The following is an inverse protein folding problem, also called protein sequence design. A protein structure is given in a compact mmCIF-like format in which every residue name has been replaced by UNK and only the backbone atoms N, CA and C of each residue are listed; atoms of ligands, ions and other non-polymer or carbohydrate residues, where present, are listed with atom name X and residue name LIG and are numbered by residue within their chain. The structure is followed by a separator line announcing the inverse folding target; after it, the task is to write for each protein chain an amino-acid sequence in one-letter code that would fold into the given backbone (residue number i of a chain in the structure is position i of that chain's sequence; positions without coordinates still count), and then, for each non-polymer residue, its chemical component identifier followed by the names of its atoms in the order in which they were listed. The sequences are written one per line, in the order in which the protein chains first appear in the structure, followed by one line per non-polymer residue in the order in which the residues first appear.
data_IF_705590040732
#
_entry.id   IF_705590040732
#
_cell.length_a   1.000
_cell.length_b   1.000
_cell.length_c   1.000
_cell.angle_alpha   90.00
_cell.angle_beta   90.00
_cell.angle_gamma   90.00
#
_symmetry.space_group_name_H-M   'P 1'
#
loop_
_entity.id
_entity.type
_entity.pdbx_description
1 polymer ?
#
# COMPACT_ATOMS: atom_id res chain seq x y z
N UNK A 1 -72.08 37.27 53.03
CA UNK A 1 -70.79 38.34 52.85
C UNK A 1 -70.11 38.99 51.69
N UNK A 2 -69.41 37.53 50.97
CA UNK A 2 -68.45 37.55 49.58
C UNK A 2 -69.37 37.72 48.37
N UNK A 3 -70.26 37.23 48.09
CA UNK A 3 -71.29 37.29 47.28
C UNK A 3 -71.89 38.52 47.55
N UNK A 4 -71.96 39.37 48.08
CA UNK A 4 -72.78 40.72 48.55
C UNK A 4 -71.66 41.66 48.51
N UNK A 5 -70.32 41.09 47.66
CA UNK A 5 -69.04 42.59 47.80
C UNK A 5 -68.58 43.05 48.85
N UNK A 6 -69.04 42.68 49.96
CA UNK A 6 -68.16 42.34 51.07
C UNK A 6 -67.05 41.50 51.30
N UNK A 7 -65.59 42.32 51.57
CA UNK A 7 -64.17 41.47 51.49
C UNK A 7 -64.50 40.76 53.27
N UNK A 8 -64.09 39.34 53.53
CA UNK A 8 -63.57 38.89 54.77
C UNK A 8 -62.89 38.50 54.50
N UNK A 9 -61.74 38.62 56.03
CA UNK A 9 -60.11 37.62 56.25
C UNK A 9 -60.25 35.99 55.54
N UNK A 10 -61.78 35.61 55.88
CA UNK A 10 -61.27 34.47 55.50
C UNK A 10 -62.03 33.97 53.66
N UNK A 11 -62.47 35.60 52.87
CA UNK A 11 -62.86 35.15 51.70
C UNK A 11 -61.22 35.76 51.00
N UNK A 12 -60.78 36.61 51.68
CA UNK A 12 -59.20 37.08 51.36
C UNK A 12 -58.10 35.66 51.62
N UNK A 13 -58.41 34.93 52.78
CA UNK A 13 -57.43 33.49 53.15
C UNK A 13 -57.89 32.50 51.64
N UNK A 14 -59.19 32.47 51.69
CA UNK A 14 -59.17 31.35 50.05
C UNK A 14 -58.93 31.64 48.62
N UNK A 15 -58.84 33.21 48.51
CA UNK A 15 -58.51 34.11 47.05
C UNK A 15 -56.92 33.09 47.40
N UNK A 16 -55.82 33.67 48.24
CA UNK A 16 -54.93 33.25 48.56
C UNK A 16 -54.24 32.09 48.36
N UNK A 17 -55.20 31.20 49.10
CA UNK A 17 -55.39 29.73 49.07
C UNK A 17 -55.10 29.40 47.37
N UNK A 18 -56.31 30.01 47.03
CA UNK A 18 -56.52 29.41 45.55
C UNK A 18 -54.95 29.74 44.03
N UNK A 19 -54.66 30.70 44.78
CA UNK A 19 -53.78 31.40 43.61
C UNK A 19 -51.78 30.97 43.94
N UNK A 20 -52.10 30.25 45.06
CA UNK A 20 -51.10 29.12 45.99
C UNK A 20 -51.39 27.93 45.14
N UNK A 21 -52.21 27.35 45.40
CA UNK A 21 -52.58 25.91 44.43
C UNK A 21 -52.13 26.28 42.85
N UNK A 22 -52.87 27.50 42.67
CA UNK A 22 -52.43 27.41 40.88
C UNK A 22 -50.81 27.89 40.65
N UNK A 23 -50.41 28.20 41.37
CA UNK A 23 -48.97 28.30 42.14
C UNK A 23 -48.03 27.23 41.55
N UNK A 24 -48.72 26.43 42.67
CA UNK A 24 -48.05 24.96 42.82
C UNK A 24 -48.28 24.07 42.15
N UNK A 25 -49.94 24.33 40.79
CA UNK A 25 -50.15 23.61 39.85
C UNK A 25 -48.93 23.79 38.63
N UNK A 26 -48.16 25.02 38.22
CA UNK A 26 -47.60 25.43 37.14
C UNK A 26 -46.16 25.46 37.65
N UNK A 27 -45.68 25.05 38.84
CA UNK A 27 -44.51 24.93 39.72
C UNK A 27 -44.27 23.11 38.83
N UNK A 28 -45.38 22.83 39.30
CA UNK A 28 -45.51 21.12 38.60
C UNK A 28 -45.76 20.82 37.58
N UNK A 29 -45.85 21.26 36.99
CA UNK A 29 -46.01 21.07 35.18
C UNK A 29 -44.44 22.08 34.74
N UNK A 30 -44.34 22.69 35.00
CA UNK A 30 -42.44 23.53 34.86
C UNK A 30 -41.76 22.12 35.70
N UNK A 31 -41.62 21.80 36.24
CA UNK A 31 -41.09 20.59 36.62
C UNK A 31 -41.39 19.13 36.01
N UNK A 32 -42.43 18.59 35.37
CA UNK A 32 -42.70 17.62 34.36
C UNK A 32 -42.24 18.09 33.07
N UNK A 33 -42.00 18.73 32.79
CA UNK A 33 -41.47 19.29 31.65
C UNK A 33 -40.06 19.39 31.17
N UNK A 34 -39.39 20.07 32.21
CA UNK A 34 -37.83 19.76 32.64
C UNK A 34 -37.73 18.76 32.80
N UNK A 35 -38.30 17.64 33.41
CA UNK A 35 -37.87 15.84 33.46
C UNK A 35 -38.09 15.53 31.95
N UNK A 36 -38.82 16.00 31.42
CA UNK A 36 -39.08 15.46 29.97
C UNK A 36 -37.74 16.43 29.37
N UNK A 37 -37.02 17.18 29.28
CA UNK A 37 -36.43 17.89 28.27
C UNK A 37 -34.97 16.89 28.99
N UNK A 38 -34.49 17.05 30.48
CA UNK A 38 -33.63 16.18 31.03
C UNK A 38 -33.61 14.33 29.67
N UNK A 39 -34.39 14.10 29.59
CA UNK A 39 -34.73 12.31 29.39
C UNK A 39 -34.23 12.59 27.76
N UNK A 40 -35.03 13.58 27.15
CA UNK A 40 -34.43 14.05 25.48
C UNK A 40 -32.84 14.15 25.54
N UNK A 41 -32.19 15.20 26.32
CA UNK A 41 -31.29 15.85 26.64
C UNK A 41 -30.02 14.73 26.89
N UNK A 42 -30.52 13.89 27.27
CA UNK A 42 -29.92 12.34 27.58
C UNK A 42 -29.91 11.31 26.94
N UNK A 43 -31.12 11.24 25.80
CA UNK A 43 -31.22 10.38 24.60
C UNK A 43 -30.42 11.07 23.41
N UNK A 44 -30.24 12.37 23.35
CA UNK A 44 -29.13 13.36 22.41
C UNK A 44 -27.91 12.45 22.88
N UNK A 45 -27.34 13.24 23.97
CA UNK A 45 -26.46 12.70 24.33
C UNK A 45 -25.49 11.17 23.97
N UNK A 46 -26.50 10.21 24.31
CA UNK A 46 -26.26 9.03 24.50
C UNK A 46 -25.74 8.66 22.24
N UNK A 47 -26.93 9.16 21.81
CA UNK A 47 -26.39 9.26 20.31
C UNK A 47 -25.60 9.81 19.50
N UNK A 48 -25.09 11.06 20.13
CA UNK A 48 -23.53 11.62 20.15
C UNK A 48 -22.40 10.94 20.44
N UNK A 49 -22.79 10.38 21.87
CA UNK A 49 -21.52 9.78 21.70
C UNK A 49 -21.37 8.07 21.22
N UNK A 50 -22.79 7.82 20.91
CA UNK A 50 -22.60 6.40 20.21
C UNK A 50 -21.73 6.98 18.56
N UNK A 51 -22.35 7.86 17.76
CA UNK A 51 -21.99 8.33 16.73
C UNK A 51 -20.65 8.77 16.99
N UNK A 52 -19.63 9.58 17.90
CA UNK A 52 -18.31 9.64 17.93
C UNK A 52 -18.09 8.47 18.35
N UNK A 53 -18.54 7.21 19.52
CA UNK A 53 -17.32 6.28 19.35
C UNK A 53 -17.72 5.23 18.15
N UNK A 54 -18.30 5.48 17.05
CA UNK A 54 -18.31 4.83 15.67
C UNK A 54 -17.66 5.54 14.59
N UNK A 55 -17.32 7.10 14.88
CA UNK A 55 -16.21 7.45 14.05
C UNK A 55 -14.66 7.22 14.83
N UNK A 56 -14.77 7.48 15.55
CA UNK A 56 -13.43 6.71 16.88
C UNK A 56 -12.68 5.22 16.28
N UNK A 57 -13.81 4.21 15.89
CA UNK A 57 -13.85 3.13 15.88
C UNK A 57 -13.23 2.23 14.81
N UNK A 58 -13.12 3.86 13.96
CA UNK A 58 -12.53 3.47 12.63
C UNK A 58 -10.44 3.94 12.47
N UNK A 59 -10.55 4.73 13.75
CA UNK A 59 -9.52 5.02 13.93
C UNK A 59 -8.41 3.69 13.76
N UNK A 60 -7.02 4.25 13.40
CA UNK A 60 -6.26 3.05 13.13
C UNK A 60 -6.01 2.63 14.78
N UNK A 61 -5.88 3.69 15.94
CA UNK A 61 -5.16 2.74 17.54
C UNK A 61 -6.04 1.95 18.17
N UNK A 62 -7.47 1.97 17.69
CA UNK A 62 -8.91 1.03 17.91
C UNK A 62 -9.07 -0.10 17.33
N UNK A 63 -8.53 0.00 15.89
CA UNK A 63 -8.33 -0.93 14.74
C UNK A 63 -6.92 -2.20 15.41
N UNK A 64 -5.81 -1.53 15.59
CA UNK A 64 -5.04 -2.27 16.40
C UNK A 64 -5.42 -2.57 17.45
N UNK A 65 -6.06 -1.61 18.22
CA UNK A 65 -6.67 -2.51 19.78
C UNK A 65 -7.50 -3.76 19.87
N UNK A 66 -8.77 -3.51 18.66
CA UNK A 66 -9.80 -4.85 17.91
C UNK A 66 -8.56 -6.01 17.67
N UNK A 67 -7.41 -5.58 16.99
CA UNK A 67 -6.48 -6.79 16.22
C UNK A 67 -6.08 -7.50 17.63
N UNK A 68 -5.48 -6.83 18.55
CA UNK A 68 -4.97 -7.57 20.13
C UNK A 68 -6.03 -8.43 20.08
N UNK A 69 -7.43 -8.07 20.34
CA UNK A 69 -8.42 -8.90 20.96
C UNK A 69 -8.72 -10.22 19.89
N UNK A 70 -8.44 -9.70 18.93
CA UNK A 70 -9.02 -10.97 17.99
C UNK A 70 -7.64 -11.74 17.94
N UNK A 71 -6.64 -11.28 17.98
CA UNK A 71 -5.41 -12.54 18.62
C UNK A 71 -4.93 -13.24 19.92
N UNK A 72 -5.42 -12.42 21.17
CA UNK A 72 -6.06 -13.19 22.24
C UNK A 72 -6.89 -13.88 22.00
N UNK A 73 -8.13 -14.35 21.65
CA UNK A 73 -8.90 -14.97 21.37
C UNK A 73 -8.68 -15.94 20.64
N UNK A 74 -7.58 -16.19 19.49
CA UNK A 74 -6.97 -17.03 18.68
C UNK A 74 -6.48 -17.80 19.71
N UNK A 75 -6.03 -17.21 20.88
CA UNK A 75 -4.97 -18.02 21.52
C UNK A 75 -5.34 -18.58 23.23
N UNK A 76 -6.94 -18.51 22.96
CA UNK A 76 -7.69 -18.97 24.05
C UNK A 76 -6.89 -20.07 24.56
N UNK A 77 -6.37 -21.58 23.48
CA UNK A 77 -6.47 -22.79 23.69
C UNK A 77 -4.97 -22.84 24.08
N UNK A 78 -3.85 -21.87 23.67
CA UNK A 78 -2.87 -22.26 24.15
C UNK A 78 -2.56 -22.20 25.64
N UNK A 79 -1.01 -22.90 25.97
CA UNK A 79 -0.44 -22.77 27.24
C UNK A 79 -0.48 -21.82 27.88
N UNK A 80 -0.74 -21.20 29.29
CA UNK A 80 -0.63 -19.39 29.45
C UNK A 80 0.55 -19.20 29.26
N UNK A 81 1.46 -20.08 29.60
CA UNK A 81 2.74 -19.19 29.40
C UNK A 81 3.07 -19.07 27.47
N UNK A 82 2.66 -19.57 26.76
CA UNK A 82 2.46 -19.30 25.32
C UNK A 82 1.39 -18.13 24.87
N UNK A 83 0.22 -18.15 26.07
CA UNK A 83 -0.36 -16.69 25.59
C UNK A 83 0.26 -15.74 26.25
N UNK A 84 1.17 -16.07 27.34
CA UNK A 84 2.17 -14.60 27.64
C UNK A 84 3.20 -14.02 27.07
N UNK A 85 3.86 -15.25 25.99
CA UNK A 85 4.60 -15.05 24.96
C UNK A 85 4.00 -14.31 23.82
N UNK A 86 3.08 -14.87 23.35
CA UNK A 86 2.64 -14.01 22.07
C UNK A 86 1.72 -12.92 22.48
N UNK A 87 0.93 -12.35 23.86
CA UNK A 87 0.47 -11.28 24.09
C UNK A 87 1.65 -10.11 24.42
N UNK A 88 2.80 -10.57 24.85
CA UNK A 88 4.23 -9.84 24.93
C UNK A 88 4.55 -9.45 23.71
N UNK A 89 4.97 -10.29 22.92
CA UNK A 89 5.15 -10.25 21.59
C UNK A 89 4.23 -9.21 20.38
N UNK A 90 3.13 -10.03 20.34
CA UNK A 90 1.77 -8.50 19.76
C UNK A 90 1.95 -7.26 20.21
N UNK A 91 1.98 -6.85 21.79
CA UNK A 91 2.01 -5.32 22.08
C UNK A 91 3.61 -4.96 21.93
N UNK A 92 4.38 -5.31 21.78
CA UNK A 92 5.55 -4.90 21.32
C UNK A 92 5.46 -4.24 19.98
N UNK A 93 4.78 -5.00 19.32
CA UNK A 93 4.51 -5.12 17.69
C UNK A 93 3.84 -3.76 17.59
N UNK A 94 2.57 -3.81 18.31
CA UNK A 94 1.55 -2.64 17.89
C UNK A 94 1.78 -1.82 18.98
N UNK A 95 2.77 -1.30 19.86
CA UNK A 95 3.12 -0.48 20.45
C UNK A 95 3.97 0.43 19.77
N UNK A 96 4.94 -0.26 18.48
CA UNK A 96 5.98 0.23 17.78
C UNK A 96 5.57 0.69 16.71
N UNK A 97 4.34 0.46 16.12
CA UNK A 97 3.26 0.51 15.35
C UNK A 97 2.61 1.89 15.67
N UNK A 98 1.89 1.77 16.79
CA UNK A 98 1.73 3.40 17.35
C UNK A 98 2.31 4.39 17.28
N UNK A 99 3.39 3.84 17.63
CA UNK A 99 4.65 5.36 17.80
C UNK A 99 4.70 5.67 16.38
N UNK A 100 5.17 4.68 15.57
CA UNK A 100 5.53 5.26 14.16
C UNK A 100 3.80 5.95 13.46
N UNK A 101 2.72 5.28 13.35
CA UNK A 101 1.78 5.99 13.30
C UNK A 101 1.99 7.72 13.85
N UNK A 102 1.66 7.85 15.55
CA UNK A 102 1.90 8.49 15.42
C UNK A 102 2.60 9.99 15.07
N UNK A 103 4.10 9.47 15.18
CA UNK A 103 5.34 10.35 14.55
C UNK A 103 5.01 10.68 13.10
N UNK A 104 4.39 10.13 12.11
CA UNK A 104 4.05 10.26 10.88
C UNK A 104 2.76 10.86 10.57
N UNK A 105 2.18 11.24 11.81
CA UNK A 105 0.39 12.03 11.59
C UNK A 105 -0.33 11.03 10.95
N UNK A 106 -0.39 9.58 11.05
CA UNK A 106 -1.77 9.18 10.13
C UNK A 106 -2.40 8.14 11.23
N UNK A 107 -3.70 8.97 11.28
CA UNK A 107 -4.94 8.49 12.25
C UNK A 107 -5.91 7.68 11.61
N UNK A 108 -6.35 7.63 10.56
CA UNK A 108 -7.50 6.94 9.50
C UNK A 108 -6.66 5.88 8.40
N UNK A 109 -7.86 4.94 8.02
CA UNK A 109 -7.25 3.89 7.69
C UNK A 109 -6.84 4.36 6.08
N UNK A 110 -7.62 6.01 5.49
CA UNK A 110 -7.27 6.60 4.55
C UNK A 110 -6.41 6.95 4.35
N UNK A 111 -5.68 7.72 5.56
CA UNK A 111 -4.18 7.98 5.46
C UNK A 111 -2.95 7.00 5.52
N UNK A 112 -3.36 5.92 5.79
CA UNK A 112 -2.15 4.74 5.56
C UNK A 112 -2.40 4.24 4.53
N UNK A 113 -3.19 4.01 3.57
CA UNK A 113 -3.79 3.53 2.21
C UNK A 113 -2.72 4.48 0.97
N UNK A 114 -3.16 6.11 1.84
CA UNK A 114 -2.68 7.16 0.19
C UNK A 114 -1.24 6.97 0.67
N UNK A 115 -0.72 6.63 2.11
CA UNK A 115 0.46 7.06 2.30
C UNK A 115 1.68 5.77 2.07
N UNK A 116 0.87 4.36 2.04
CA UNK A 116 1.58 3.44 1.23
C UNK A 116 1.81 3.25 -0.35
N UNK A 117 0.33 4.11 -0.77
CA UNK A 117 0.62 4.71 -2.39
C UNK A 117 1.78 5.51 -2.42
N UNK A 118 1.75 6.88 -2.19
CA UNK A 118 2.55 7.56 -1.85
C UNK A 118 3.92 6.86 -2.30
N UNK A 119 4.49 6.25 -1.05
CA UNK A 119 5.93 5.82 -0.17
C UNK A 119 5.99 4.90 -1.67
N UNK A 120 5.35 4.16 -2.03
CA UNK A 120 5.10 2.93 -3.40
C UNK A 120 5.45 3.57 -4.81
N UNK A 121 4.99 4.63 -5.21
CA UNK A 121 5.60 5.51 -5.86
C UNK A 121 6.55 6.55 -5.82
N UNK A 122 7.24 6.35 -4.73
CA UNK A 122 8.81 7.08 -4.13
C UNK A 122 9.67 6.16 -4.61
N UNK A 123 9.55 5.03 -3.97
CA UNK A 123 10.39 3.93 -4.25
C UNK A 123 10.52 2.92 -5.25
N UNK A 124 9.58 2.83 -6.63
CA UNK A 124 9.33 2.86 -7.67
C UNK A 124 10.41 4.19 -8.91
N UNK A 125 10.30 4.65 -8.23
CA UNK A 125 10.85 6.24 -8.79
C UNK A 125 12.49 6.30 -8.53
N UNK A 126 13.02 6.01 -7.22
CA UNK A 126 14.09 5.79 -6.96
C UNK A 126 14.59 4.20 -7.67
N UNK A 127 14.07 3.38 -7.73
CA UNK A 127 14.52 2.14 -8.74
C UNK A 127 14.57 2.93 -10.28
N UNK A 128 13.68 3.25 -10.86
CA UNK A 128 13.56 3.81 -12.21
C UNK A 128 14.73 5.00 -12.62
N UNK A 129 15.27 5.68 -11.93
CA UNK A 129 16.52 6.52 -11.84
C UNK A 129 17.51 5.63 -11.33
N UNK A 130 18.05 5.02 -10.48
CA UNK A 130 18.85 3.41 -10.33
C UNK A 130 19.13 2.77 -11.53
N UNK A 131 18.21 2.30 -11.97
CA UNK A 131 18.21 0.95 -13.25
C UNK A 131 18.92 1.69 -14.29
N UNK A 132 19.03 2.84 -14.89
CA UNK A 132 19.65 3.23 -16.05
C UNK A 132 21.11 3.25 -15.91
N UNK A 133 21.58 3.82 -14.14
CA UNK A 133 22.90 4.06 -14.15
C UNK A 133 24.01 2.91 -13.61
N UNK A 134 22.60 1.72 -13.13
CA UNK A 134 23.08 0.20 -12.85
C UNK A 134 23.73 0.08 -14.16
N UNK A 135 22.97 -0.10 -15.53
CA UNK A 135 22.83 -0.35 -16.97
C UNK A 135 24.23 0.32 -17.42
N UNK A 136 24.18 1.01 -17.01
CA UNK A 136 25.55 1.85 -17.88
C UNK A 136 27.14 1.51 -16.94
N UNK A 137 26.65 1.65 -15.68
CA UNK A 137 27.61 0.90 -14.34
C UNK A 137 28.62 -0.52 -15.16
N UNK A 138 27.34 -1.54 -15.37
CA UNK A 138 28.05 -3.11 -15.98
C UNK A 138 28.24 -2.75 -17.56
N UNK A 139 27.55 -1.97 -18.15
CA UNK A 139 28.56 -1.56 -19.72
C UNK A 139 29.85 -1.44 -19.41
N UNK A 140 30.12 -0.20 -18.78
CA UNK A 140 31.59 -0.04 -18.58
C UNK A 140 32.25 -1.19 -18.30
N UNK A 141 31.73 -1.89 -16.91
CA UNK A 141 32.80 -3.35 -16.51
C UNK A 141 32.90 -3.93 -17.54
N UNK A 142 31.76 -4.55 -18.65
CA UNK A 142 31.93 -4.93 -19.80
C UNK A 142 33.00 -4.97 -20.54
N UNK A 143 33.23 -3.29 -20.79
CA UNK A 143 33.92 -2.54 -21.90
C UNK A 143 35.18 -2.85 -21.08
N UNK A 144 35.64 -2.41 -20.26
CA UNK A 144 36.72 -2.53 -19.20
C UNK A 144 37.07 -4.35 -19.57
N UNK A 145 36.42 -5.21 -19.65
CA UNK A 145 36.76 -6.68 -19.13
C UNK A 145 36.97 -7.29 -20.62
N UNK A 146 36.52 -6.92 -21.18
CA UNK A 146 36.52 -6.67 -23.00
C UNK A 146 37.90 -6.27 -23.30
N UNK A 147 38.15 -5.19 -23.21
CA UNK A 147 39.66 -4.55 -23.00
C UNK A 147 40.34 -5.27 -22.97
N UNK A 148 40.95 -6.08 -21.46
CA UNK A 148 41.59 -6.50 -20.96
C UNK A 148 41.44 -8.03 -21.51
N UNK A 149 41.08 -8.63 -21.88
CA UNK A 149 40.45 -9.75 -22.70
C UNK A 149 41.50 -9.72 -24.14
N UNK A 150 41.10 -8.48 -25.02
CA UNK A 150 41.29 -7.91 -25.79
C UNK A 150 43.14 -8.37 -26.45
N UNK A 151 43.81 -7.34 -24.63
CA UNK A 151 45.08 -7.41 -24.69
C UNK A 151 45.57 -8.92 -24.22
N UNK A 152 45.53 -9.64 -23.33
CA UNK A 152 45.84 -10.84 -23.27
C UNK A 152 45.33 -12.29 -24.40
N UNK A 153 44.46 -12.12 -24.98
CA UNK A 153 44.65 -12.88 -26.06
C UNK A 153 44.80 -12.47 -27.23
N UNK A 154 45.28 -11.16 -27.24
CA UNK A 154 45.44 -10.65 -28.92
C UNK A 154 47.52 -11.39 -29.45
N UNK A 155 48.06 -12.03 -28.62
CA UNK A 155 49.22 -12.57 -29.11
C UNK A 155 48.94 -14.34 -29.78
N UNK A 156 47.90 -14.92 -29.52
CA UNK A 156 47.02 -16.05 -29.56
C UNK A 156 46.37 -15.53 -30.93
N UNK A 157 45.67 -14.62 -30.75
CA UNK A 157 44.95 -14.43 -32.01
C UNK A 157 45.30 -14.17 -33.07
N UNK A 158 46.47 -13.64 -33.16
CA UNK A 158 47.76 -12.86 -33.91
C UNK A 158 48.45 -14.73 -34.84
N UNK A 159 48.55 -15.39 -33.67
CA UNK A 159 48.94 -16.98 -34.27
C UNK A 159 47.76 -17.72 -35.08
N UNK A 160 46.86 -17.42 -34.43
CA UNK A 160 45.44 -17.69 -35.29
C UNK A 160 45.30 -17.42 -36.71
N UNK A 161 45.23 -16.19 -36.72
CA UNK A 161 45.54 -15.41 -38.22
C UNK A 161 46.31 -15.95 -39.03
N UNK A 162 47.46 -16.38 -38.65
CA UNK A 162 48.45 -16.76 -39.41
C UNK A 162 48.40 -17.83 -39.85
N UNK A 163 47.43 -18.72 -39.62
CA UNK A 163 47.09 -20.31 -40.14
C UNK A 163 46.62 -19.70 -41.14
N UNK A 164 46.53 -20.67 -42.64
CA UNK A 164 45.88 -20.41 -43.32
C UNK A 164 45.19 -21.62 -44.19
N UNK A 165 45.71 -22.91 -43.24
CA UNK A 165 45.49 -24.16 -44.06
C UNK A 165 43.87 -24.48 -43.07
N UNK A 166 43.39 -24.73 -43.42
CA UNK A 166 41.54 -25.06 -42.75
C UNK A 166 41.88 -25.96 -41.48
N UNK A 167 42.48 -27.13 -41.61
CA UNK A 167 42.39 -28.25 -40.72
C UNK A 167 43.38 -27.69 -40.00
N UNK A 168 44.66 -27.12 -39.62
CA UNK A 168 44.88 -26.62 -39.02
C UNK A 168 44.38 -25.62 -38.03
N UNK A 169 43.96 -25.10 -38.67
CA UNK A 169 42.94 -23.38 -37.82
C UNK A 169 42.37 -24.12 -37.00
N UNK A 170 40.85 -25.07 -37.53
CA UNK A 170 40.40 -25.69 -36.76
C UNK A 170 40.37 -26.11 -35.71
N UNK A 171 41.55 -27.22 -35.42
CA UNK A 171 42.41 -27.65 -34.57
C UNK A 171 43.07 -26.76 -33.47
N UNK A 172 43.82 -25.60 -34.47
CA UNK A 172 44.24 -24.18 -33.16
C UNK A 172 43.31 -23.97 -32.64
N UNK A 173 41.78 -23.83 -33.10
CA UNK A 173 40.48 -22.79 -32.33
C UNK A 173 40.11 -23.71 -31.28
N UNK A 174 40.25 -25.03 -31.53
CA UNK A 174 39.81 -26.36 -30.35
C UNK A 174 40.77 -26.34 -29.13
N UNK A 175 42.22 -26.08 -29.48
CA UNK A 175 43.65 -26.00 -28.43
C UNK A 175 43.40 -24.57 -27.74
N UNK A 176 43.21 -23.33 -28.29
CA UNK A 176 43.57 -22.10 -27.99
C UNK A 176 41.94 -21.64 -27.76
N UNK A 177 41.15 -21.63 -26.54
CA UNK A 177 40.09 -20.93 -26.11
C UNK A 177 40.04 -19.54 -26.20
N UNK A 178 41.14 -18.86 -25.77
CA UNK A 178 41.68 -17.48 -25.98
C UNK A 178 41.09 -16.90 -27.20
N UNK A 179 41.17 -17.43 -28.75
CA UNK A 179 40.73 -17.03 -30.10
C UNK A 179 39.27 -16.78 -30.02
N UNK A 180 38.51 -17.91 -29.09
CA UNK A 180 36.75 -17.54 -29.13
C UNK A 180 36.56 -16.55 -28.03
N UNK A 181 37.72 -16.11 -26.95
CA UNK A 181 37.38 -15.07 -25.94
C UNK A 181 37.80 -13.71 -26.67
N UNK A 182 38.93 -13.91 -27.48
CA UNK A 182 39.51 -12.76 -28.81
C UNK A 182 38.22 -11.78 -29.45
N UNK A 183 37.51 -13.20 -29.84
CA UNK A 183 36.63 -13.05 -31.12
C UNK A 183 35.30 -12.47 -30.39
N UNK A 184 34.44 -12.84 -29.12
CA UNK A 184 33.59 -12.48 -28.29
C UNK A 184 33.90 -10.55 -27.45
N UNK A 185 35.08 -10.86 -27.17
CA UNK A 185 35.88 -9.26 -26.73
C UNK A 185 35.32 -8.26 -27.43
N UNK A 186 35.66 -9.22 -29.11
CA UNK A 186 36.03 -7.86 -30.13
C UNK A 186 34.63 -7.31 -30.57
N UNK A 187 33.73 -8.43 -30.45
CA UNK A 187 32.16 -8.48 -30.77
C UNK A 187 31.94 -7.24 -30.35
N UNK A 188 32.21 -7.15 -28.58
CA UNK A 188 31.18 -6.75 -27.52
C UNK A 188 31.58 -5.08 -27.92
N UNK A 189 33.40 -4.93 -27.89
CA UNK A 189 33.66 -3.99 -27.95
C UNK A 189 32.91 -2.91 -29.39
N UNK A 190 32.78 -3.87 -30.51
CA UNK A 190 32.21 -2.95 -31.75
C UNK A 190 30.53 -2.77 -31.74
N UNK A 191 30.20 -3.01 -30.73
CA UNK A 191 28.76 -3.01 -30.27
C UNK A 191 28.67 -1.66 -30.09
N UNK A 192 29.67 -1.18 -28.85
CA UNK A 192 30.09 0.10 -28.34
C UNK A 192 30.71 1.09 -29.00
N UNK A 193 30.77 1.90 -30.17
CA UNK A 193 31.30 2.58 -30.73
C UNK A 193 31.75 4.06 -30.13
N UNK A 194 30.66 4.30 -29.64
CA UNK A 194 30.67 5.74 -28.84
C UNK A 194 31.96 5.13 -27.56
N UNK A 195 32.27 4.60 -27.07
CA UNK A 195 33.06 4.34 -26.00
C UNK A 195 34.68 4.11 -26.50
N UNK A 196 34.47 3.93 -28.13
CA UNK A 196 35.90 3.46 -28.90
C UNK A 196 37.19 4.56 -28.03
N UNK A 197 36.76 6.06 -28.44
CA UNK A 197 37.67 6.57 -27.88
C UNK A 197 38.02 7.12 -26.20
N UNK A 198 36.83 6.44 -25.56
CA UNK A 198 36.85 6.91 -24.24
C UNK A 198 38.47 6.15 -23.59
N UNK A 199 38.74 7.31 -22.88
CA UNK A 199 40.34 6.40 -22.21
C UNK A 199 39.35 5.60 -21.00
N UNK A 200 40.73 4.65 -20.68
CA UNK A 200 40.56 3.85 -19.77
C UNK A 200 40.24 4.53 -18.25
N UNK A 201 40.68 5.74 -17.84
CA UNK A 201 40.80 6.62 -16.90
C UNK A 201 39.54 7.61 -16.95
N UNK A 202 39.17 7.81 -18.30
CA UNK A 202 37.53 8.33 -18.24
C UNK A 202 36.53 7.78 -18.05
N UNK A 203 36.47 6.36 -18.83
CA UNK A 203 35.36 5.19 -18.00
C UNK A 203 35.67 4.34 -16.45
N UNK A 204 36.21 4.41 -16.09
CA UNK A 204 36.97 4.73 -14.03
C UNK A 204 36.49 5.62 -13.61
N UNK A 205 36.65 6.77 -14.23
CA UNK A 205 35.93 8.12 -13.60
C UNK A 205 34.66 7.86 -13.34
N UNK A 206 34.04 7.54 -14.69
CA UNK A 206 32.57 7.93 -14.77
C UNK A 206 31.80 6.37 -14.33
N UNK A 207 32.53 5.26 -13.91
CA UNK A 207 32.36 4.30 -13.30
C UNK A 207 32.09 4.42 -11.08
N UNK A 208 32.92 5.54 -10.96
CA UNK A 208 32.69 5.84 -9.83
C UNK A 208 32.30 6.83 -8.87
N UNK A 209 31.72 7.59 -9.93
CA UNK A 209 30.66 8.43 -10.44
C UNK A 209 29.60 7.80 -10.00
N UNK A 210 29.10 6.99 -11.42
CA UNK A 210 27.81 6.33 -11.40
C UNK A 210 27.63 5.36 -10.05
N UNK A 211 28.73 4.63 -9.42
CA UNK A 211 28.76 3.64 -7.98
C UNK A 211 28.12 4.57 -7.27
N UNK A 212 28.80 5.68 -6.98
CA UNK A 212 28.53 6.58 -5.99
C UNK A 212 26.98 7.05 -5.88
N UNK A 213 26.53 7.51 -7.14
CA UNK A 213 24.90 7.96 -6.89
C UNK A 213 23.94 7.02 -6.56
N UNK A 214 24.89 5.98 -7.59
CA UNK A 214 24.02 4.34 -6.62
C UNK A 214 23.77 4.73 -5.46
N UNK A 215 24.66 4.64 -4.66
CA UNK A 215 25.04 4.43 -3.57
C UNK A 215 23.89 5.80 -2.32
N UNK A 216 24.10 6.37 -2.98
CA UNK A 216 23.36 7.74 -2.33
C UNK A 216 21.76 7.79 -2.81
N UNK A 217 21.23 7.00 -4.05
CA UNK A 217 19.61 6.87 -4.36
C UNK A 217 18.97 5.52 -3.36
N UNK A 218 20.18 4.74 -3.26
CA UNK A 218 20.54 2.98 -1.92
C UNK A 218 19.55 3.90 -0.67
N UNK A 219 20.41 4.60 -0.18
CA UNK A 219 20.18 4.84 0.93
C UNK A 219 17.82 5.01 1.42
N UNK A 220 17.78 6.30 0.55
CA UNK A 220 16.45 6.52 0.72
C UNK A 220 15.55 5.79 -0.04
N UNK A 221 16.10 4.43 -0.73
CA UNK A 221 15.32 3.61 -1.41
C UNK A 221 14.89 2.53 0.07
N UNK A 222 16.15 2.13 0.61
CA UNK A 222 16.07 1.20 1.68
C UNK A 222 14.96 1.78 2.82
N UNK A 223 15.04 3.01 3.10
CA UNK A 223 14.27 3.62 4.34
C UNK A 223 13.16 3.66 4.21
N UNK A 224 12.67 3.72 2.92
CA UNK A 224 10.90 3.73 2.32
C UNK A 224 10.32 2.46 2.24
N UNK A 225 11.78 1.32 1.84
CA UNK A 225 10.94 -0.25 1.85
C UNK A 225 10.69 -0.66 3.34
N UNK A 226 11.94 -0.18 4.05
CA UNK A 226 11.81 -0.50 5.69
C UNK A 226 9.84 0.50 5.84
N UNK A 227 10.05 1.40 5.97
CA UNK A 227 8.36 1.82 6.31
C UNK A 227 7.55 1.42 5.68
N UNK A 228 7.50 0.94 4.23
CA UNK A 228 6.52 0.21 3.12
C UNK A 228 6.34 -1.01 4.66
N UNK A 229 7.11 -1.68 4.88
CA UNK A 229 6.77 -3.14 5.47
C UNK A 229 6.41 -2.78 6.55
N UNK A 230 6.60 -2.24 7.49
CA UNK A 230 6.01 -1.46 8.49
C UNK A 230 4.35 -1.40 8.49
N UNK A 231 4.22 -0.25 7.24
CA UNK A 231 2.89 0.10 6.97
C UNK A 231 1.97 -1.25 6.36
N UNK A 232 2.39 -1.91 6.14
CA UNK A 232 2.15 -3.38 5.41
C UNK A 232 1.72 -4.45 6.11
N UNK A 233 2.39 -4.36 7.44
CA UNK A 233 2.07 -5.45 8.87
C UNK A 233 0.77 -4.59 9.39
N UNK A 234 0.82 -2.84 9.65
CA UNK A 234 -0.53 -2.36 9.96
C UNK A 234 -1.67 -2.42 9.49
N UNK A 235 -1.50 -2.20 8.23
CA UNK A 235 -2.51 -2.61 6.80
C UNK A 235 -3.57 -4.36 6.86
N UNK A 236 -2.10 -5.42 7.02
CA UNK A 236 -2.13 -6.42 7.26
C UNK A 236 -3.36 -6.69 9.17
N UNK A 237 -2.85 -6.17 9.83
CA UNK A 237 -3.32 -5.99 11.65
C UNK A 237 -4.73 -5.58 10.85
N UNK A 238 -4.93 -4.45 10.21
CA UNK A 238 -6.17 -3.42 10.58
C UNK A 238 -7.02 -4.51 9.54
N UNK A 239 -7.00 -5.05 8.93
CA UNK A 239 -8.00 -6.12 7.93
C UNK A 239 -8.31 -7.15 8.61
N UNK A 240 -7.50 -7.77 9.70
CA UNK A 240 -7.41 -9.26 10.92
C UNK A 240 -8.34 -8.66 11.62
N UNK A 241 -8.39 -7.10 12.16
CA UNK A 241 -9.37 -6.47 12.77
C UNK A 241 -11.04 -6.23 11.92
N UNK A 242 -10.88 -6.16 10.90
CA UNK A 242 -12.69 -5.47 10.24
C UNK A 242 -12.75 -6.74 9.41
N UNK A 243 -12.63 -8.02 9.17
CA UNK A 243 -13.24 -8.78 8.59
C UNK A 243 -14.48 -8.40 7.93
N UNK A 244 -14.49 -8.40 6.67
CA UNK A 244 -15.61 -8.27 6.11
C UNK A 244 -16.18 -6.88 5.45
N UNK A 245 -15.91 -5.53 5.97
CA UNK A 245 -16.02 -4.35 5.85
C UNK A 245 -15.06 -4.04 4.43
N UNK A 246 -15.25 -2.86 4.25
CA UNK A 246 -14.59 -1.75 3.06
C UNK A 246 -13.13 -1.54 2.85
N UNK A 247 -12.76 -1.90 4.21
CA UNK A 247 -11.36 -1.70 4.72
C UNK A 247 -10.67 -2.84 4.55
N UNK A 248 -11.41 -3.77 4.68
CA UNK A 248 -11.00 -5.11 4.15
C UNK A 248 -10.69 -5.72 2.77
N UNK A 249 -11.73 -4.99 1.72
CA UNK A 249 -11.49 -5.12 0.27
C UNK A 249 -9.97 -4.69 0.36
N UNK A 250 -9.16 -5.61 -1.19
CA UNK A 250 -7.83 -5.46 -1.57
C UNK A 250 -8.29 -4.12 -2.41
N UNK A 251 -7.02 -3.45 -2.40
CA UNK A 251 -6.96 -2.84 -3.74
C UNK A 251 -6.91 -3.50 -4.82
N UNK A 252 -7.85 -2.96 -6.24
CA UNK A 252 -7.99 -3.78 -7.07
C UNK A 252 -6.59 -4.14 -7.42
N UNK A 253 -6.72 -5.51 -7.59
CA UNK A 253 -5.12 -6.47 -8.28
C UNK A 253 -5.43 -5.67 -9.53
N UNK A 254 -3.75 -5.19 -9.88
CA UNK A 254 -3.33 -4.68 -10.92
C UNK A 254 -3.12 -6.18 -11.95
N UNK A 255 -4.26 -6.29 -12.47
CA UNK A 255 -4.77 -7.54 -12.79
C UNK A 255 -2.85 -7.24 -13.77
N UNK A 256 -2.41 -8.77 -14.19
CA UNK A 256 -0.96 -8.23 -15.10
C UNK A 256 -1.86 -8.12 -16.85
N UNK A 257 -0.94 -7.09 -16.81
CA UNK A 257 -1.20 -6.61 -18.22
C UNK A 257 -1.26 -7.64 -19.49
N UNK A 258 -0.64 -9.35 -19.33
CA UNK A 258 -0.75 -9.85 -20.12
C UNK A 258 -2.21 -10.60 -20.40
N UNK A 259 -2.94 -10.43 -19.54
CA UNK A 259 -4.50 -11.18 -18.92
C UNK A 259 -5.70 -10.40 -19.78
N UNK A 260 -5.44 -8.78 -19.60
CA UNK A 260 -6.41 -8.26 -20.10
C UNK A 260 -6.06 -8.08 -22.24
N UNK A 261 -5.21 -8.59 -22.19
CA UNK A 261 -4.43 -8.26 -23.93
C UNK A 261 -4.91 -9.90 -24.65
N UNK A 262 -5.00 -11.28 -23.82
CA UNK A 262 -5.44 -12.33 -23.99
C UNK A 262 -6.83 -12.38 -24.24
N UNK A 263 -7.44 -11.93 -23.70
CA UNK A 263 -9.11 -11.60 -22.95
C UNK A 263 -9.73 -10.83 -24.64
N UNK A 264 -9.19 -9.84 -24.70
CA UNK A 264 -9.52 -8.95 -26.03
C UNK A 264 -9.04 -9.75 -27.49
N UNK A 265 -8.02 -10.27 -27.49
CA UNK A 265 -7.74 -11.36 -28.48
C UNK A 265 -8.37 -12.28 -29.16
N UNK A 266 -9.00 -12.89 -27.88
CA UNK A 266 -10.63 -14.35 -28.02
C UNK A 266 -11.76 -13.99 -28.09
N UNK A 267 -12.05 -12.51 -27.67
CA UNK A 267 -13.24 -11.86 -27.83
C UNK A 267 -13.07 -11.17 -29.52
N UNK A 268 -12.15 -11.22 -30.38
CA UNK A 268 -11.83 -10.61 -31.75
C UNK A 268 -11.61 -12.05 -32.42
N UNK A 269 -11.46 -12.93 -31.68
CA UNK A 269 -11.54 -14.31 -32.46
C UNK A 269 -12.81 -14.97 -32.14
N UNK A 270 -13.33 -14.95 -31.27
CA UNK A 270 -14.89 -15.08 -31.32
C UNK A 270 -15.87 -14.58 -31.91
N UNK A 271 -15.36 -13.25 -32.25
CA UNK A 271 -16.59 -12.81 -33.21
C UNK A 271 -16.35 -13.04 -34.61
N UNK A 272 -15.38 -13.31 -34.94
CA UNK A 272 -15.28 -13.47 -36.62
C UNK A 272 -15.44 -15.18 -37.08
N UNK A 273 -15.68 -16.20 -35.77
CA UNK A 273 -16.31 -17.50 -36.28
C UNK A 273 -17.26 -17.84 -36.27
N UNK A 274 -18.38 -16.98 -35.54
CA UNK A 274 -19.61 -17.16 -35.71
C UNK A 274 -20.42 -17.50 -37.46
N UNK A 275 -21.17 -18.65 -37.49
CA UNK A 275 -21.67 -18.95 -38.71
C UNK A 275 -23.05 -18.27 -39.00
N UNK A 276 -22.70 -17.40 -40.17
CA UNK A 276 -24.14 -16.39 -40.82
C UNK A 276 -25.06 -17.24 -40.72
N UNK A 277 -26.08 -17.60 -39.77
CA UNK A 277 -27.60 -17.98 -39.98
C UNK A 277 -28.05 -16.89 -40.56
N UNK A 278 -28.85 -17.79 -41.70
CA UNK A 278 -30.06 -17.50 -42.82
C UNK A 278 -30.76 -17.08 -41.84
N UNK A 279 -31.76 -15.64 -42.25
CA UNK A 279 -33.14 -15.44 -41.87
C UNK A 279 -34.29 -16.23 -42.97
N UNK A 280 -34.81 -17.01 -42.23
CA UNK A 280 -36.19 -17.20 -42.69
C UNK A 280 -37.56 -16.62 -41.60
N UNK A 281 -38.19 -15.93 -42.60
CA UNK A 281 -39.81 -15.56 -42.54
C UNK A 281 -40.71 -16.85 -42.04
N UNK A 282 -41.25 -16.32 -41.05
CA UNK A 282 -43.44 -16.53 -40.98
C UNK A 282 -42.96 -15.92 -39.43
N UNK A 283 -43.96 -15.28 -39.13
CA UNK A 283 -45.46 -15.49 -39.20
C UNK A 283 -46.31 -15.81 -38.03
N UNK A 284 -47.10 -15.45 -37.37
CA UNK A 284 -48.04 -15.98 -36.46
C UNK A 284 -48.40 -16.97 -35.57
N UNK A 285 -48.60 -16.90 -34.49
CA UNK A 285 -50.45 -16.89 -34.08
C UNK A 285 -50.06 -16.90 -32.87
N UNK A 286 -51.34 -16.48 -32.01
CA UNK A 286 -51.94 -16.36 -30.51
C UNK A 286 -52.19 -17.60 -29.62
N UNK A 287 -51.40 -17.38 -28.86
CA UNK A 287 -52.57 -18.12 -27.58
C UNK A 287 -52.09 -17.47 -26.06
#
# INVERSE_FOLDING_TARGET
MEKRGIQTNIGKLNREIKAANSLMKSIRQLIKNLKGWIIELSEKRKELLAEKAAEEAVFLPNLLMKYMEVRKAERSDWTRAGQNRGTSKDLKAVSEALSYLQRKGLSTVEDLENFIETSGKSAADYRKQMKPKETRSNVIDAILAARTDCKECKPVYEKYQKIFFKKTKEKFKLEHPEVARFEKASAYLAKHPDDKDSTKKELLQEQAKLVGEIADLKVPLTEVQEDLKKLRDIRYWVRKATPGTEESKEPPKKQPLKEVLQDKADEKKAQKNAPAQTKHKQQDMEL
#
